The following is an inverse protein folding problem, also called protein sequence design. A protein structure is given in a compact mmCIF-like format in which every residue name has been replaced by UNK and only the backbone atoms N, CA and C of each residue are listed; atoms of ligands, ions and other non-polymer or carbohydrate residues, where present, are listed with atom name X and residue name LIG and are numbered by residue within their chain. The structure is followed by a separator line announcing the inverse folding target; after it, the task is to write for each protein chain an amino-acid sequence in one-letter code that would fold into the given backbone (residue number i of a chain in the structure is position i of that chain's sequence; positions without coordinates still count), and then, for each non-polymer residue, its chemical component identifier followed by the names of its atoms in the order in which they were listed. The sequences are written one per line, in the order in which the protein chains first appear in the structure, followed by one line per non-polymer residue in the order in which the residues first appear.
data_IF_014279376994
#
_entry.id   IF_014279376994
#
_cell.length_a   1.000
_cell.length_b   1.000
_cell.length_c   1.000
_cell.angle_alpha   90.00
_cell.angle_beta   90.00
_cell.angle_gamma   90.00
#
_symmetry.space_group_name_H-M   'P 1'
#
loop_
_entity.id
_entity.type
_entity.pdbx_description
1 polymer ?
#
# COMPACT_ATOMS: atom_id res chain seq x y z
N UNK A 1 -2.70 -10.72 7.24
CA UNK A 1 -3.05 -9.06 7.32
C UNK A 1 -3.53 -8.86 9.20
N UNK A 2 -3.48 -8.51 9.67
CA UNK A 2 -4.33 -7.80 10.87
C UNK A 2 -5.88 -7.36 10.83
N UNK A 3 -6.08 -7.68 11.17
CA UNK A 3 -7.99 -7.53 10.94
C UNK A 3 -8.42 -6.52 12.52
N UNK A 4 -7.45 -6.73 13.30
CA UNK A 4 -7.88 -5.59 14.62
C UNK A 4 -6.61 -4.90 14.71
N UNK A 5 -6.34 -3.78 15.43
CA UNK A 5 -4.99 -3.17 15.77
C UNK A 5 -3.84 -3.66 16.80
N UNK A 6 -3.01 -3.19 16.49
CA UNK A 6 -1.88 -4.44 17.71
C UNK A 6 -1.94 -3.33 18.89
N UNK A 7 -1.39 -4.28 20.01
CA UNK A 7 -0.98 -3.04 21.27
C UNK A 7 0.55 -2.46 20.35
N UNK A 8 0.47 -1.18 21.60
CA UNK A 8 1.90 -0.16 21.51
C UNK A 8 2.76 -0.78 22.15
N UNK A 9 2.49 -1.86 22.37
CA UNK A 9 3.86 -2.81 22.86
C UNK A 9 4.44 -3.40 21.74
N UNK A 10 3.34 -3.85 21.63
CA UNK A 10 3.86 -4.55 19.68
C UNK A 10 4.53 -3.88 18.99
N UNK A 11 3.68 -2.60 18.80
CA UNK A 11 4.30 -1.67 17.51
C UNK A 11 5.57 -0.89 17.88
N UNK A 12 6.01 -0.52 18.99
CA UNK A 12 6.70 -0.15 19.66
C UNK A 12 7.99 -0.95 19.51
N UNK A 13 7.57 -2.64 19.62
CA UNK A 13 8.97 -3.71 19.34
C UNK A 13 9.33 -3.85 17.46
N UNK A 14 7.85 -3.73 17.07
CA UNK A 14 8.27 -3.66 15.87
C UNK A 14 9.43 -2.34 14.81
N UNK A 15 8.93 -1.37 16.15
CA UNK A 15 9.41 -0.24 15.55
C UNK A 15 11.16 -0.48 15.91
N UNK A 16 11.43 -1.32 17.02
CA UNK A 16 13.01 -1.36 17.86
C UNK A 16 13.39 -1.90 16.94
N UNK A 17 12.87 -3.08 16.27
CA UNK A 17 13.67 -4.31 15.59
C UNK A 17 13.90 -3.36 14.27
N UNK A 18 13.17 -2.59 13.54
CA UNK A 18 13.33 -1.69 12.27
C UNK A 18 14.87 -0.50 12.52
N UNK A 19 14.82 0.05 13.82
CA UNK A 19 15.64 1.25 14.17
C UNK A 19 17.07 -0.02 14.22
N UNK A 20 17.14 -0.85 14.63
CA UNK A 20 18.23 -1.93 14.05
C UNK A 20 18.59 -2.39 13.08
N UNK A 21 18.21 -2.06 11.92
CA UNK A 21 18.50 -2.41 10.61
C UNK A 21 17.74 -3.56 10.28
N UNK A 22 16.53 -3.80 11.33
CA UNK A 22 15.12 -4.77 10.55
C UNK A 22 14.88 -4.98 9.62
N UNK A 23 14.40 -5.90 8.59
CA UNK A 23 13.76 -5.93 7.18
C UNK A 23 12.10 -6.29 7.25
N UNK A 24 11.17 -5.60 6.76
CA UNK A 24 9.90 -5.72 6.87
C UNK A 24 9.35 -5.97 5.66
N UNK A 25 8.76 -6.92 5.52
CA UNK A 25 7.62 -7.11 4.49
C UNK A 25 6.02 -7.45 5.01
N UNK A 26 5.30 -5.94 4.66
CA UNK A 26 4.17 -5.55 5.31
C UNK A 26 2.90 -5.73 4.40
N UNK A 27 2.00 -6.24 4.44
CA UNK A 27 0.50 -5.89 3.96
C UNK A 27 -0.88 -5.61 4.75
N UNK A 28 -1.41 -4.90 4.39
CA UNK A 28 -2.86 -4.27 5.28
C UNK A 28 -3.99 -5.02 4.34
N UNK A 29 -5.00 -4.62 5.15
CA UNK A 29 -6.30 -4.71 4.61
C UNK A 29 -7.04 -3.57 4.55
N UNK A 30 -7.76 -2.99 4.14
CA UNK A 30 -8.83 -2.17 4.49
C UNK A 30 -10.05 -2.85 5.26
N UNK A 31 -10.17 -2.79 6.69
CA UNK A 31 -11.43 -2.79 7.87
C UNK A 31 -11.99 -1.94 8.14
N UNK A 32 -12.20 -0.70 7.51
CA UNK A 32 -13.51 0.19 7.74
C UNK A 32 -12.86 0.82 9.52
N UNK A 33 -12.31 0.42 10.33
CA UNK A 33 -11.54 0.65 11.31
C UNK A 33 -10.41 1.15 11.55
N UNK A 34 -9.93 2.57 12.58
CA UNK A 34 -9.06 3.23 12.95
C UNK A 34 -7.56 1.87 13.59
N UNK A 35 -6.72 1.80 13.29
CA UNK A 35 -5.55 1.12 13.49
C UNK A 35 -4.58 2.28 13.44
N UNK A 36 -4.37 2.77 15.49
CA UNK A 36 -3.30 4.24 15.62
C UNK A 36 -1.92 3.18 15.81
N UNK A 37 -1.74 2.25 16.17
CA UNK A 37 -0.56 1.45 17.02
C UNK A 37 -0.15 1.05 15.57
N UNK A 38 -0.96 0.34 14.41
CA UNK A 38 -0.40 -0.25 13.57
C UNK A 38 0.03 1.09 12.60
N UNK A 39 -0.63 1.81 12.46
CA UNK A 39 -0.33 3.20 11.61
C UNK A 39 1.08 4.09 11.98
N UNK A 40 0.98 3.64 13.57
CA UNK A 40 2.19 4.67 14.10
C UNK A 40 4.04 3.83 13.73
N UNK A 41 3.77 2.45 13.44
CA UNK A 41 4.77 1.66 12.86
C UNK A 41 5.22 2.58 11.60
N UNK A 42 4.10 2.81 10.37
CA UNK A 42 4.38 3.28 9.13
C UNK A 42 4.52 4.68 8.92
N UNK A 43 3.84 5.91 9.88
CA UNK A 43 4.25 7.12 10.37
C UNK A 43 5.46 7.06 10.94
N UNK A 44 6.22 6.43 11.59
CA UNK A 44 7.54 6.32 11.70
C UNK A 44 8.66 6.25 10.93
N UNK A 45 8.13 5.68 9.65
CA UNK A 45 8.82 5.58 8.75
C UNK A 45 8.56 6.79 7.50
N UNK A 46 7.66 7.74 7.64
CA UNK A 46 7.42 8.74 6.47
C UNK A 46 6.07 8.41 6.18
N UNK A 47 5.00 7.77 6.19
CA UNK A 47 4.05 7.12 5.30
C UNK A 47 3.14 6.77 6.08
N UNK A 48 1.77 7.31 5.37
CA UNK A 48 0.34 6.85 6.38
C UNK A 48 -0.39 6.39 5.43
N UNK A 49 -1.47 5.40 6.03
CA UNK A 49 -2.76 5.08 4.82
C UNK A 49 -3.62 6.25 5.24
N UNK A 50 -4.67 6.41 3.74
CA UNK A 50 -5.98 6.54 3.73
C UNK A 50 -7.19 6.23 4.49
N UNK A 51 -8.00 6.67 4.97
CA UNK A 51 -9.14 6.70 5.90
C UNK A 51 -9.67 5.74 5.08
N UNK A 52 -10.03 5.72 3.66
CA UNK A 52 -10.53 4.61 2.91
C UNK A 52 -10.41 4.45 1.84
N UNK A 53 -10.94 3.53 0.96
CA UNK A 53 -10.12 2.45 -0.43
C UNK A 53 -10.06 3.85 -1.25
N UNK A 54 -9.30 3.64 -2.38
CA UNK A 54 -8.61 3.90 -3.60
C UNK A 54 -10.26 3.32 -4.81
N UNK A 55 -10.37 3.70 -5.84
CA UNK A 55 -10.88 3.59 -6.87
C UNK A 55 -10.64 4.00 -8.04
N UNK A 56 -10.23 3.54 -8.84
CA UNK A 56 -9.69 4.00 -10.40
C UNK A 56 -11.14 4.05 -10.82
N UNK A 57 -10.26 5.34 -12.19
CA UNK A 57 -11.91 5.77 -13.08
C UNK A 57 -11.10 5.14 -14.71
N UNK A 58 -10.27 4.99 -14.99
CA UNK A 58 -9.52 4.83 -16.07
C UNK A 58 -9.73 3.36 -15.78
N UNK A 59 -10.66 2.42 -17.12
CA UNK A 59 -11.02 1.12 -17.24
C UNK A 59 -9.94 0.51 -17.77
N UNK A 60 -8.73 0.70 -17.76
CA UNK A 60 -7.37 0.01 -18.19
C UNK A 60 -6.99 -0.58 -17.21
N UNK A 61 -7.24 0.22 -16.39
CA UNK A 61 -6.56 -0.01 -14.78
C UNK A 61 -7.08 -0.42 -13.64
N UNK A 62 -8.33 -1.13 -13.74
CA UNK A 62 -9.03 -1.81 -12.92
C UNK A 62 -9.62 -2.98 -13.51
N UNK A 63 -10.07 -4.10 -12.83
CA UNK A 63 -10.67 -5.43 -13.19
C UNK A 63 -12.33 -5.04 -13.76
N UNK A 64 -12.58 -5.52 -14.96
CA UNK A 64 -14.05 -5.43 -15.10
C UNK A 64 -15.67 -5.18 -14.39
N UNK A 65 -15.68 -3.72 -14.11
CA UNK A 65 -16.78 -3.34 -12.91
C UNK A 65 -16.77 -3.31 -11.67
N UNK A 66 -15.40 -3.76 -11.29
CA UNK A 66 -15.01 -3.59 -10.02
C UNK A 66 -13.63 -2.82 -9.86
N UNK A 67 -14.23 -1.36 -9.97
CA UNK A 67 -12.89 -0.17 -10.15
C UNK A 67 -12.43 -0.02 -8.89
N UNK A 68 -12.42 -0.87 -7.63
CA UNK A 68 -11.52 -0.73 -6.24
C UNK A 68 -10.95 -1.92 -6.21
N UNK A 69 -10.87 -2.81 -7.69
CA UNK A 69 -10.11 -4.30 -8.05
C UNK A 69 -8.97 -3.84 -8.53
N UNK A 70 -8.10 -2.91 -8.31
CA UNK A 70 -6.91 -1.87 -8.85
C UNK A 70 -5.72 -3.00 -9.94
N UNK A 71 -5.28 -2.41 -11.16
CA UNK A 71 -4.66 -2.93 -11.81
C UNK A 71 -3.32 -1.76 -12.15
N UNK A 72 -2.73 -1.70 -10.77
CA UNK A 72 -1.94 -0.47 -10.96
C UNK A 72 -0.48 -0.40 -11.68
N UNK A 73 0.18 0.96 -11.85
CA UNK A 73 1.32 1.24 -13.00
C UNK A 73 2.44 0.34 -12.02
N UNK A 74 3.19 -0.50 -12.59
CA UNK A 74 4.66 -0.79 -12.11
C UNK A 74 5.81 0.11 -12.00
N UNK A 75 6.30 0.50 -11.24
CA UNK A 75 7.34 1.54 -10.91
C UNK A 75 8.48 0.48 -11.53
N UNK A 76 9.53 1.38 -12.04
CA UNK A 76 10.77 0.39 -12.86
C UNK A 76 11.99 0.65 -11.13
N UNK A 77 12.15 -0.51 -10.67
CA UNK A 77 12.66 -1.19 -9.40
C UNK A 77 13.12 -2.52 -9.36
N UNK A 78 14.29 -2.71 -8.17
CA UNK A 78 15.00 -4.30 -8.84
C UNK A 78 13.82 -4.87 -8.03
N UNK A 79 13.32 -4.86 -6.96
CA UNK A 79 11.99 -5.51 -6.27
C UNK A 79 10.60 -5.63 -7.88
N UNK A 80 10.85 -4.31 -8.44
CA UNK A 80 9.45 -5.18 -9.14
C UNK A 80 10.06 -5.83 -10.32
N UNK A 81 11.50 -6.03 -10.63
CA UNK A 81 12.20 -6.67 -12.28
C UNK A 81 11.37 -7.51 -12.68
N UNK A 82 10.73 -8.61 -12.12
CA UNK A 82 10.22 -9.48 -12.43
C UNK A 82 9.01 -9.65 -12.36
N UNK A 83 8.49 -8.75 -12.24
CA UNK A 83 6.67 -8.44 -12.91
C UNK A 83 6.59 -7.35 -13.48
N UNK A 84 7.75 -6.80 -14.36
CA UNK A 84 7.84 -5.32 -14.54
C UNK A 84 6.59 -5.51 -16.23
N UNK A 85 6.78 -7.00 -16.55
CA UNK A 85 5.64 -7.22 -18.09
C UNK A 85 4.37 -8.04 -17.46
N UNK A 86 3.67 -8.32 -16.42
CA UNK A 86 2.49 -9.00 -15.87
C UNK A 86 2.05 -7.62 -15.28
N UNK A 87 0.50 -8.31 -14.82
CA UNK A 87 -0.52 -7.59 -14.35
C UNK A 87 -0.62 -7.85 -12.92
N UNK A 88 -0.57 -6.54 -12.11
CA UNK A 88 -0.70 -6.84 -10.25
C UNK A 88 -2.28 -6.73 -10.46
N UNK A 89 -2.74 -7.57 -9.34
CA UNK A 89 -4.20 -7.20 -8.95
C UNK A 89 -3.90 -6.62 -7.50
N UNK A 90 -4.72 -5.81 -7.27
CA UNK A 90 -4.84 -5.27 -5.61
C UNK A 90 -6.23 -4.94 -5.28
N UNK A 91 -6.89 -6.17 -4.57
CA UNK A 91 -8.42 -5.69 -4.26
C UNK A 91 -8.39 -4.75 -3.08
N UNK A 92 -9.38 -3.80 -3.26
CA UNK A 92 -9.76 -2.96 -1.60
C UNK A 92 -8.42 -2.55 -1.40
N UNK A 93 -7.38 -1.85 -2.09
CA UNK A 93 -6.78 -0.89 -1.72
C UNK A 93 -6.51 0.17 -1.04
N UNK A 94 -6.16 1.08 0.14
CA UNK A 94 -5.47 2.24 0.05
C UNK A 94 -4.90 2.63 0.01
N UNK A 95 -4.58 4.69 -0.09
CA UNK A 95 -3.85 5.06 -0.75
C UNK A 95 -2.65 5.16 0.93
N UNK A 96 -1.63 5.27 -0.07
CA UNK A 96 0.01 5.19 0.66
C UNK A 96 0.52 7.06 0.48
N UNK A 97 0.05 7.76 1.29
CA UNK A 97 0.43 8.98 1.05
C UNK A 97 1.90 8.78 2.42
N UNK A 98 2.45 9.90 1.58
CA UNK A 98 3.99 10.63 2.05
C UNK A 98 3.82 11.60 3.35
N UNK A 99 4.03 11.52 4.48
CA UNK A 99 4.26 12.61 5.39
C UNK A 99 4.73 13.94 5.04
N UNK A 100 4.05 15.21 5.30
CA UNK A 100 4.80 16.14 4.88
C UNK A 100 6.24 16.20 5.38
N UNK A 101 6.44 15.72 6.85
CA UNK A 101 7.70 15.58 7.09
C UNK A 101 8.37 14.42 8.05
N UNK A 102 9.38 13.75 7.67
CA UNK A 102 9.96 12.64 8.41
C UNK A 102 11.80 13.25 8.20
N UNK A 103 12.27 12.04 8.41
CA UNK A 103 13.44 12.09 8.66
C UNK A 103 14.70 12.35 7.76
N UNK A 104 15.56 12.98 7.28
CA UNK A 104 15.97 13.16 5.93
C UNK A 104 16.74 11.43 5.63
N UNK A 105 17.01 10.90 6.72
CA UNK A 105 17.61 9.34 6.06
C UNK A 105 16.60 8.22 6.01
N UNK A 106 15.35 8.87 5.56
CA UNK A 106 14.89 7.96 5.46
C UNK A 106 14.59 8.08 3.49
N UNK A 107 14.04 7.58 2.80
CA UNK A 107 14.28 7.43 1.12
C UNK A 107 12.11 6.42 1.10
N UNK A 108 11.98 7.14 0.25
CA UNK A 108 10.42 6.05 -0.10
C UNK A 108 10.54 6.59 -1.59
N UNK A 109 10.36 5.20 -2.06
CA UNK A 109 9.88 4.70 -3.69
C UNK A 109 9.16 4.04 -3.44
N UNK A 110 8.05 4.97 -4.63
CA UNK A 110 6.69 4.23 -5.19
C UNK A 110 7.41 3.05 -6.11
N UNK A 111 6.59 1.84 -6.13
CA UNK A 111 6.41 0.16 -6.38
C UNK A 111 5.19 0.17 -7.21
N UNK A 112 4.35 0.50 -7.06
CA UNK A 112 2.78 0.44 -7.43
C UNK A 112 2.23 1.56 -8.01
N UNK A 113 1.54 2.45 -8.36
CA UNK A 113 0.86 3.62 -8.51
C UNK A 113 -0.24 3.39 -9.36
N UNK A 114 -1.61 4.02 -9.04
CA UNK A 114 -2.57 4.18 -9.63
C UNK A 114 -2.41 5.35 -11.03
N UNK A 115 -3.66 5.22 -11.45
CA UNK A 115 -3.52 6.70 -12.41
C UNK A 115 -3.87 8.01 -11.80
N UNK A 116 -3.33 9.41 -12.74
CA UNK A 116 -4.04 10.53 -12.09
C UNK A 116 -5.76 10.90 -12.22
N UNK A 117 -6.41 9.67 -12.54
CA UNK A 117 -7.85 9.80 -12.54
C UNK A 117 -8.25 9.13 -11.25
N UNK A 118 -7.63 8.42 -10.21
CA UNK A 118 -8.46 7.63 -9.16
C UNK A 118 -8.64 8.53 -8.24
N UNK A 119 -9.24 7.94 -7.34
CA UNK A 119 -10.05 8.92 -6.04
C UNK A 119 -10.14 7.95 -4.67
N UNK A 120 -9.92 8.47 -3.62
CA UNK A 120 -10.32 8.34 -2.38
C UNK A 120 -11.88 7.41 -1.92
N UNK A 121 -12.35 6.77 -1.82
CA UNK A 121 -13.96 6.37 -1.15
C UNK A 121 -14.03 6.40 -0.18
N UNK A 122 -14.43 6.98 1.20
CA UNK A 122 -14.02 7.20 2.24
C UNK A 122 -15.20 6.46 3.05
N UNK A 123 -16.87 5.98 1.78
CA UNK A 123 -17.76 5.25 2.48
C UNK A 123 -18.05 4.35 1.43
N UNK A 124 -17.15 2.71 1.37
CA UNK A 124 -17.37 2.05 0.20
C UNK A 124 -18.34 1.28 0.73
N UNK A 125 -19.32 0.88 1.90
CA UNK A 125 -20.52 0.44 2.03
C UNK A 125 -21.44 1.14 1.15
N UNK A 126 -21.46 2.20 1.34
CA UNK A 126 -22.55 2.38 0.66
C UNK A 126 -22.51 3.69 -0.46
N UNK A 127 -21.09 3.02 -1.04
CA UNK A 127 -20.83 3.76 -2.48
C UNK A 127 -21.29 3.44 -3.62
N UNK A 128 -21.78 4.32 -4.79
CA UNK A 128 -21.96 4.30 -6.00
C UNK A 128 -20.82 4.43 -6.87
N UNK A 129 -19.69 4.57 -6.52
CA UNK A 129 -18.63 4.42 -7.19
C UNK A 129 -18.72 5.20 -8.27
N UNK A 130 -18.49 6.59 -7.93
CA UNK A 130 -18.77 7.77 -8.65
C UNK A 130 -18.30 8.43 -7.89
N UNK A 131 -17.06 9.42 -8.60
CA UNK A 131 -16.17 10.42 -7.98
C UNK A 131 -16.95 11.17 -7.89
N UNK A 132 -17.28 12.20 -6.69
CA UNK A 132 -17.58 13.43 -5.89
C UNK A 132 -16.70 14.46 -6.42
N UNK A 133 -17.61 15.86 -6.55
CA UNK A 133 -16.33 17.37 -6.48
C UNK A 133 -15.37 17.09 -5.16
N UNK A 134 -16.02 16.71 -4.05
CA UNK A 134 -15.12 16.97 -2.71
C UNK A 134 -14.10 15.57 -2.95
N UNK A 135 -13.99 14.52 -3.80
CA UNK A 135 -13.63 13.23 -3.54
C UNK A 135 -11.30 13.58 -3.66
N UNK A 136 -11.30 13.51 -2.80
CA UNK A 136 -9.30 13.17 -3.08
C UNK A 136 -9.08 12.56 -4.58
N UNK A 137 -8.29 13.27 -5.13
CA UNK A 137 -8.10 12.56 -6.38
C UNK A 137 -6.32 12.75 -6.90
N UNK A 138 -6.01 11.92 -7.09
CA UNK A 138 -4.47 11.75 -8.26
C UNK A 138 -4.00 10.85 -8.33
N UNK A 139 -3.03 10.62 -8.47
CA UNK A 139 -1.79 9.05 -8.65
C UNK A 139 -1.73 8.78 -7.12
N UNK A 140 -2.19 7.52 -6.55
CA UNK A 140 -1.66 7.15 -5.14
C UNK A 140 -0.58 6.28 -5.31
N UNK A 141 -0.03 5.92 -4.13
CA UNK A 141 1.18 5.20 -3.81
C UNK A 141 -0.04 3.92 -3.19
N UNK A 142 0.36 2.70 -3.79
CA UNK A 142 -0.59 1.32 -3.17
C UNK A 142 0.68 0.63 -3.19
N UNK A 143 1.90 0.23 -3.59
CA UNK A 143 3.05 -0.82 -2.89
C UNK A 143 4.07 0.70 -3.14
N UNK A 144 4.96 0.54 -2.13
CA UNK A 144 6.48 1.65 -1.49
C UNK A 144 7.68 0.18 -1.12
N UNK A 145 8.84 0.92 -1.57
CA UNK A 145 9.93 0.55 -0.58
C UNK A 145 10.29 1.88 0.11
N UNK A 146 10.67 1.38 1.48
CA UNK A 146 11.38 2.37 2.65
C UNK A 146 12.27 2.17 2.56
N UNK A 147 13.19 2.72 2.66
CA UNK A 147 14.85 2.56 3.39
C UNK A 147 15.69 3.41 4.34
N UNK A 148 15.98 2.91 5.50
CA UNK A 148 16.90 3.60 6.08
C UNK A 148 17.95 3.50 6.71
N UNK A 149 19.33 4.51 6.40
CA UNK A 149 20.69 4.14 6.84
C UNK A 149 21.00 4.85 8.45
N UNK A 150 21.52 4.22 9.14
CA UNK A 150 21.10 4.80 10.49
C UNK A 150 22.50 4.00 11.30
N UNK A 151 23.57 4.94 11.29
CA UNK A 151 24.88 3.87 12.23
C UNK A 151 25.67 2.45 11.58
N UNK A 152 25.27 2.71 10.09
CA UNK A 152 25.83 1.28 9.18
C UNK A 152 24.91 0.33 9.45
N UNK A 153 23.70 0.60 9.89
CA UNK A 153 22.58 -0.16 9.92
C UNK A 153 21.34 -0.11 9.16
N UNK A 154 21.16 -0.64 8.00
CA UNK A 154 20.36 -0.69 7.19
C UNK A 154 18.59 -1.13 7.09
N UNK A 155 17.66 -0.71 7.64
CA UNK A 155 16.41 -0.78 7.29
C UNK A 155 15.85 -0.94 6.17
N UNK A 156 15.09 -2.00 5.81
CA UNK A 156 14.13 -2.03 4.81
C UNK A 156 12.65 -2.19 5.14
N UNK A 157 12.16 -1.71 4.78
CA UNK A 157 10.24 -2.10 4.61
C UNK A 157 9.55 -2.08 3.18
N UNK A 158 9.07 -3.26 2.67
CA UNK A 158 8.14 -3.01 1.38
C UNK A 158 6.96 -3.27 2.20
N UNK A 159 5.73 -2.12 1.88
CA UNK A 159 4.65 -2.42 2.11
C UNK A 159 3.50 -2.48 1.06
N UNK A 160 2.72 -3.43 0.85
CA UNK A 160 1.63 -3.19 0.43
C UNK A 160 0.51 -2.91 0.90
N UNK A 161 -0.56 -2.07 0.66
CA UNK A 161 -1.84 -1.34 1.28
C UNK A 161 -2.97 -2.28 0.52
N UNK A 162 -2.90 -3.37 0.00
CA UNK A 162 -3.97 -4.92 -0.10
C UNK A 162 -3.79 -6.26 0.28
N UNK A 163 -3.58 -6.76 1.42
CA UNK A 163 -3.10 -7.96 1.63
C UNK A 163 -4.66 -9.24 1.01
N UNK A 164 -5.62 -8.59 0.23
CA UNK A 164 -6.03 -9.31 -0.84
C UNK A 164 -5.24 -10.02 -1.98
N UNK A 165 -4.38 -9.08 -1.91
CA UNK A 165 -3.74 -9.45 -3.26
C UNK A 165 -3.11 -10.83 -3.29
N UNK A 166 -2.66 -11.46 -2.06
CA UNK A 166 -2.02 -12.46 -1.94
C UNK A 166 -2.75 -13.94 -1.88
N UNK A 167 -4.50 -13.46 -2.28
CA UNK A 167 -5.18 -14.59 -1.56
C UNK A 167 -4.76 -15.61 -3.05
N UNK A 168 -5.22 -16.92 -3.21
CA UNK A 168 -5.28 -17.64 -4.15
C UNK A 168 -6.21 -17.37 -5.33
N UNK A 169 -7.40 -16.87 -5.00
CA UNK A 169 -8.35 -16.68 -5.84
C UNK A 169 -8.14 -15.50 -6.81
N UNK A 170 -7.26 -14.45 -6.43
CA UNK A 170 -7.00 -13.08 -6.62
C UNK A 170 -5.73 -13.33 -7.86
N UNK A 171 -4.94 -14.35 -7.03
CA UNK A 171 -3.17 -14.18 -7.25
C UNK A 171 -3.34 -15.44 -8.90
N UNK A 172 -3.98 -16.93 -9.11
CA UNK A 172 -4.66 -17.80 -9.99
C UNK A 172 -5.04 -15.73 -11.41
N UNK A 173 -6.02 -15.53 -10.79
CA UNK A 173 -6.52 -14.33 -12.24
C UNK A 173 -5.39 -13.84 -12.84
N UNK A 174 -4.70 -13.58 -12.15
CA UNK A 174 -3.05 -12.70 -13.05
C UNK A 174 -1.92 -13.70 -13.26
N UNK A 175 -2.35 -14.74 -13.05
CA UNK A 175 -0.99 -15.97 -13.54
C UNK A 175 0.15 -15.96 -12.53
N UNK A 176 -0.07 -15.97 -11.11
CA UNK A 176 0.51 -15.88 -10.23
C UNK A 176 1.71 -14.61 -9.88
N UNK A 177 1.36 -13.79 -10.62
CA UNK A 177 2.40 -12.59 -11.11
C UNK A 177 2.56 -12.06 -8.95
N UNK A 178 1.09 -11.62 -8.81
CA UNK A 178 1.09 -11.31 -7.04
C UNK A 178 2.15 -11.97 -6.20
N UNK A 179 2.37 -13.30 -6.41
CA UNK A 179 2.92 -14.41 -5.46
C UNK A 179 4.92 -13.79 -6.25
N UNK A 180 4.60 -13.22 -6.87
CA UNK A 180 6.17 -13.44 -7.68
C UNK A 180 6.66 -11.77 -7.14
N UNK A 181 5.97 -10.93 -6.75
CA UNK A 181 6.37 -9.63 -6.34
C UNK A 181 6.47 -9.69 -4.29
N UNK A 182 5.83 -10.97 -4.28
CA UNK A 182 5.92 -10.79 -2.53
C UNK A 182 7.44 -12.25 -1.93
#
# INVERSE_FOLDING_TARGET
SPTTDSSEDEANKVITYLENGGKLLMFTSYTGTDMPNLDSILENYGVKRSSGIVVETDSQHYYPQMPYYLLPNIQSDDITTEVKSNYILMPVAQAIQKLDSYRDTITIKSLLTTTEDAYIENDPENSTWSKSADSETGAFDLGVSITETVDDKETQIIYFSSASMLSSQIDQAISGANSKLA
#
